data_IF_429220407606
#
_entry.id   IF_429220407606
#
_cell.length_a   1.000
_cell.length_b   1.000
_cell.length_c   1.000
_cell.angle_alpha   90.00
_cell.angle_beta   90.00
_cell.angle_gamma   90.00
#
_symmetry.space_group_name_H-M   'P 1'
#
loop_
_entity.id
_entity.type
_entity.pdbx_description
1 polymer ?
#
# COMPACT_ATOMS: atom_id res chain seq x y z
N UNK A 1 -19.15 -14.43 -16.75
CA UNK A 1 -18.72 -15.32 -16.86
C UNK A 1 -17.82 -15.40 -15.01
N UNK A 2 -17.58 -16.27 -14.74
CA UNK A 2 -16.91 -15.76 -13.01
C UNK A 2 -15.38 -14.91 -13.23
N UNK A 3 -15.10 -14.11 -12.58
CA UNK A 3 -13.39 -13.83 -12.28
C UNK A 3 -12.87 -14.92 -11.16
N UNK A 4 -11.54 -15.31 -12.06
CA UNK A 4 -11.16 -16.49 -11.28
C UNK A 4 -9.49 -15.28 -10.31
N UNK A 5 -9.99 -15.30 -9.18
CA UNK A 5 -9.17 -14.55 -7.96
C UNK A 5 -8.08 -15.38 -7.55
N UNK A 6 -6.74 -15.28 -7.13
CA UNK A 6 -5.84 -15.09 -5.94
C UNK A 6 -6.23 -14.54 -4.81
N UNK A 7 -6.14 -15.44 -3.90
CA UNK A 7 -6.65 -15.32 -2.59
C UNK A 7 -5.89 -15.81 -1.57
N UNK A 8 -5.10 -14.85 -0.99
CA UNK A 8 -3.80 -15.21 0.01
C UNK A 8 -4.54 -14.58 1.53
N UNK A 9 -5.34 -15.47 2.32
CA UNK A 9 -5.56 -15.14 3.62
C UNK A 9 -4.79 -14.50 4.44
N UNK A 10 -3.27 -14.51 4.59
CA UNK A 10 -2.27 -13.57 5.37
C UNK A 10 -2.41 -14.53 6.32
N UNK A 11 -1.56 -13.86 7.30
CA UNK A 11 -0.48 -13.90 8.63
C UNK A 11 -1.46 -13.55 9.83
N UNK A 12 -1.39 -14.01 11.53
CA UNK A 12 -2.20 -13.32 12.28
C UNK A 12 -3.63 -13.18 12.25
N UNK A 13 -3.77 -11.55 12.41
CA UNK A 13 -5.41 -11.52 11.79
C UNK A 13 -5.84 -11.10 10.51
N UNK A 14 -4.99 -11.54 9.74
CA UNK A 14 -4.94 -11.84 7.86
C UNK A 14 -6.41 -12.74 7.82
N UNK A 15 -6.53 -13.71 8.45
CA UNK A 15 -7.81 -14.65 8.14
C UNK A 15 -9.06 -14.20 8.18
N UNK A 16 -9.09 -13.58 9.19
CA UNK A 16 -10.19 -12.58 10.01
C UNK A 16 -10.75 -11.43 8.62
N UNK A 17 -10.03 -10.92 8.67
CA UNK A 17 -9.99 -9.48 8.10
C UNK A 17 -10.60 -10.11 6.25
N UNK A 18 -9.75 -11.05 5.75
CA UNK A 18 -9.89 -12.01 4.43
C UNK A 18 -10.92 -12.02 4.30
N UNK A 19 -11.52 -13.05 5.13
CA UNK A 19 -12.87 -14.26 5.45
C UNK A 19 -14.10 -12.70 5.25
N UNK A 20 -13.87 -11.53 6.41
CA UNK A 20 -14.99 -10.70 5.87
C UNK A 20 -15.00 -9.98 4.99
N UNK A 21 -13.77 -9.44 4.25
CA UNK A 21 -13.73 -8.55 3.18
C UNK A 21 -14.62 -9.92 1.91
N UNK A 22 -13.97 -11.12 1.65
CA UNK A 22 -14.52 -12.15 0.74
C UNK A 22 -15.97 -12.13 1.00
N UNK A 23 -16.63 -12.13 1.92
CA UNK A 23 -18.38 -12.53 2.02
C UNK A 23 -18.76 -11.01 1.87
N UNK A 24 -18.10 -10.14 1.95
CA UNK A 24 -18.56 -8.63 1.59
C UNK A 24 -19.10 -8.58 0.10
N UNK A 25 -17.35 -8.37 -0.44
CA UNK A 25 -17.50 -9.04 -2.15
C UNK A 25 -18.12 -9.74 -2.34
N UNK A 26 -18.78 -11.14 -2.28
CA UNK A 26 -19.58 -11.97 -2.57
C UNK A 26 -21.09 -11.49 -2.22
N UNK A 27 -21.36 -10.50 -1.63
CA UNK A 27 -22.67 -9.83 -0.98
C UNK A 27 -22.61 -9.16 -2.20
N UNK A 28 -22.28 -8.56 -3.06
CA UNK A 28 -22.26 -7.53 -4.21
C UNK A 28 -22.75 -8.16 -5.53
N UNK A 29 -22.72 -9.74 -5.34
CA UNK A 29 -23.22 -10.02 -6.53
C UNK A 29 -22.34 -10.46 -7.62
N UNK A 30 -21.17 -9.81 -7.37
CA UNK A 30 -19.89 -10.30 -8.58
C UNK A 30 -19.59 -11.87 -8.94
N UNK A 31 -19.79 -12.82 -9.71
CA UNK A 31 -19.37 -14.26 -9.72
C UNK A 31 -17.80 -13.79 -9.70
N UNK A 32 -17.25 -14.60 -8.69
CA UNK A 32 -15.59 -14.88 -7.75
C UNK A 32 -15.28 -16.12 -7.96
N UNK A 33 -14.89 -16.80 -8.41
CA UNK A 33 -13.81 -17.96 -8.28
C UNK A 33 -12.75 -18.29 -7.14
N UNK A 34 -12.76 -17.98 -6.16
CA UNK A 34 -11.57 -18.02 -5.02
C UNK A 34 -9.81 -18.91 -5.14
N UNK A 35 -8.97 -18.38 -6.42
CA UNK A 35 -7.77 -19.36 -6.13
C UNK A 35 -6.94 -19.16 -4.79
N UNK A 36 -7.57 -20.22 -4.04
CA UNK A 36 -7.03 -19.58 -2.73
C UNK A 36 -5.48 -20.45 -2.41
N UNK A 37 -4.55 -19.48 -1.80
CA UNK A 37 -2.72 -20.42 -1.72
C UNK A 37 -2.33 -19.66 -0.53
N UNK A 38 -1.43 -20.06 -0.21
CA UNK A 38 -1.07 -19.76 1.19
C UNK A 38 0.88 -19.00 0.75
N UNK A 39 0.88 -17.74 2.05
CA UNK A 39 2.45 -17.30 1.50
C UNK A 39 2.58 -17.13 3.40
N UNK A 40 4.03 -16.46 3.65
CA UNK A 40 4.33 -16.16 5.19
C UNK A 40 4.57 -17.04 6.09
N UNK A 41 4.17 -16.67 7.44
CA UNK A 41 4.64 -17.48 8.51
C UNK A 41 3.69 -18.66 8.00
N UNK A 42 2.22 -18.32 7.70
CA UNK A 42 1.65 -19.80 7.55
C UNK A 42 2.21 -20.92 6.29
N UNK A 43 2.78 -20.36 5.76
CA UNK A 43 3.26 -21.15 4.41
C UNK A 43 5.09 -21.84 4.88
N UNK A 44 5.94 -21.05 5.68
CA UNK A 44 6.65 -21.70 6.26
C UNK A 44 6.56 -22.39 7.43
N UNK A 45 5.32 -22.85 8.01
CA UNK A 45 5.10 -23.57 9.52
C UNK A 45 4.32 -25.14 7.78
N UNK A 46 3.76 -24.59 7.13
CA UNK A 46 3.46 -26.08 6.43
C UNK A 46 3.79 -27.01 5.58
N UNK A 47 4.79 -25.94 4.50
CA UNK A 47 5.45 -26.24 3.65
C UNK A 47 6.83 -25.76 3.86
N UNK A 48 7.55 -25.33 4.58
CA UNK A 48 9.09 -24.74 4.77
C UNK A 48 9.37 -23.79 3.93
N UNK A 49 8.56 -23.18 2.94
CA UNK A 49 8.74 -22.24 2.09
C UNK A 49 7.70 -21.14 2.73
N UNK A 50 8.61 -19.74 2.44
CA UNK A 50 7.89 -18.66 2.71
C UNK A 50 7.11 -17.83 1.67
N UNK A 51 7.46 -18.19 0.87
CA UNK A 51 6.76 -17.76 -0.40
C UNK A 51 6.88 -18.76 -1.76
N UNK A 52 5.72 -19.88 -1.34
CA UNK A 52 5.67 -21.05 -2.30
C UNK A 52 5.74 -20.95 -4.02
N UNK A 53 6.79 -21.36 -4.94
CA UNK A 53 6.27 -20.92 -6.81
C UNK A 53 4.26 -20.69 -7.19
N UNK A 54 3.82 -21.93 -6.30
CA UNK A 54 2.61 -21.84 -7.05
C UNK A 54 1.88 -20.72 -6.22
N UNK A 55 1.99 -19.81 -5.64
CA UNK A 55 1.90 -18.25 -5.39
C UNK A 55 1.62 -17.56 -6.41
N UNK A 56 3.04 -17.55 -6.47
CA UNK A 56 3.25 -16.39 -7.74
C UNK A 56 2.56 -17.10 -8.92
N UNK A 57 2.71 -18.31 -9.48
CA UNK A 57 1.89 -18.82 -10.34
C UNK A 57 0.78 -18.57 -11.05
N UNK A 58 0.27 -18.21 -9.55
CA UNK A 58 -1.62 -18.55 -9.38
C UNK A 58 -1.60 -17.01 -9.64
N UNK A 59 -0.81 -16.03 -9.09
CA UNK A 59 -1.38 -14.57 -9.45
C UNK A 59 -1.08 -14.50 -10.79
N UNK A 60 0.24 -14.77 -11.31
CA UNK A 60 0.45 -14.49 -13.04
C UNK A 60 -1.07 -15.35 -14.06
N UNK A 61 -1.80 -16.41 -13.86
CA UNK A 61 -2.92 -17.31 -13.96
C UNK A 61 -4.09 -16.69 -13.98
N UNK A 62 -4.24 -15.53 -12.58
CA UNK A 62 -5.16 -15.19 -12.24
C UNK A 62 -5.38 -13.58 -13.25
N UNK A 63 -4.15 -13.01 -12.67
CA UNK A 63 -3.81 -11.73 -12.72
C UNK A 63 -4.11 -10.43 -11.58
N UNK A 64 -5.10 -10.78 -10.88
CA UNK A 64 -5.69 -10.49 -9.62
C UNK A 64 -5.58 -11.08 -8.53
N UNK A 65 -5.01 -10.75 -6.97
CA UNK A 65 -5.04 -11.30 -6.52
C UNK A 65 -5.63 -10.07 -5.42
N UNK A 66 -6.46 -10.77 -4.56
CA UNK A 66 -6.88 -10.32 -2.92
C UNK A 66 -5.70 -10.59 -1.96
N UNK A 67 -5.09 -9.57 -1.20
CA UNK A 67 -3.87 -10.42 -0.47
C UNK A 67 -4.58 -9.88 1.24
N UNK A 68 -4.53 -10.81 2.33
CA UNK A 68 -4.48 -10.26 3.54
C UNK A 68 -2.70 -10.00 3.79
N UNK A 69 -2.57 -9.55 5.16
CA UNK A 69 -1.53 -8.95 5.85
C UNK A 69 -0.55 -10.52 5.89
N UNK A 70 0.90 -10.29 5.88
CA UNK A 70 1.94 -11.21 5.90
C UNK A 70 2.92 -10.72 6.99
N UNK A 71 3.50 -11.59 7.62
CA UNK A 71 4.07 -11.73 9.21
C UNK A 71 5.48 -10.77 7.85
N UNK A 72 5.99 -9.58 8.69
CA UNK A 72 8.20 -9.88 8.43
C UNK A 72 9.04 -9.74 9.95
N UNK A 73 9.42 -10.37 9.80
CA UNK A 73 10.53 -9.79 10.88
C UNK A 73 11.27 -8.95 10.92
N UNK A 74 11.42 -8.52 12.36
CA UNK A 74 12.60 -7.29 12.10
C UNK A 74 13.51 -7.99 12.71
N UNK A 75 14.91 -6.87 11.88
CA UNK A 75 16.00 -6.91 12.54
C UNK A 75 16.90 -8.59 11.50
N UNK A 76 16.28 -9.58 11.55
CA UNK A 76 16.93 -11.00 11.61
C UNK A 76 16.03 -11.69 10.48
N UNK A 77 16.21 -12.46 9.75
CA UNK A 77 15.14 -13.52 9.24
C UNK A 77 15.40 -13.41 8.03
N UNK A 78 13.78 -13.60 6.97
CA UNK A 78 13.76 -13.68 5.94
C UNK A 78 13.09 -12.09 5.72
N UNK A 79 13.73 -11.49 4.21
CA UNK A 79 13.25 -10.31 3.55
C UNK A 79 11.95 -10.38 3.23
N UNK A 80 11.33 -9.28 3.10
CA UNK A 80 9.41 -9.36 3.33
C UNK A 80 9.27 -10.05 1.75
N UNK A 81 8.26 -10.86 2.23
CA UNK A 81 7.44 -11.48 1.52
C UNK A 81 6.87 -10.48 0.26
N UNK A 82 6.08 -9.77 0.99
CA UNK A 82 5.76 -8.66 0.47
C UNK A 82 6.58 -8.07 -0.87
N UNK A 83 7.69 -7.59 -0.47
CA UNK A 83 8.66 -7.12 -1.31
C UNK A 83 9.19 -8.14 -2.86
N UNK A 84 9.26 -9.31 -2.13
CA UNK A 84 9.21 -10.14 -3.11
C UNK A 84 8.35 -10.88 -3.83
N UNK A 85 6.69 -10.86 -3.40
CA UNK A 85 6.22 -10.55 -4.99
C UNK A 85 5.75 -9.24 -5.99
N UNK A 86 6.31 -7.91 -4.99
CA UNK A 86 6.38 -7.02 -5.82
C UNK A 86 7.22 -7.13 -6.81
N UNK A 87 8.81 -7.78 -6.84
CA UNK A 87 9.70 -7.73 -6.82
C UNK A 87 9.84 -8.72 -8.63
N UNK A 88 8.69 -9.77 -8.28
CA UNK A 88 8.66 -11.05 -9.23
C UNK A 88 7.58 -10.97 -9.87
N UNK A 89 6.41 -9.94 -9.78
CA UNK A 89 5.21 -9.72 -10.86
C UNK A 89 5.81 -8.18 -11.19
N UNK A 90 6.78 -7.43 -11.25
CA UNK A 90 7.08 -5.99 -11.36
C UNK A 90 5.62 -5.32 -11.38
N UNK A 91 5.31 -5.28 -10.09
CA UNK A 91 4.05 -4.40 -9.67
C UNK A 91 4.97 -2.88 -9.37
N UNK A 92 4.97 -2.13 -10.03
CA UNK A 92 5.96 -1.30 -10.27
C UNK A 92 5.14 -0.14 -9.56
N UNK A 93 3.86 0.38 -9.28
CA UNK A 93 2.94 1.09 -8.67
C UNK A 93 2.19 1.04 -7.41
N UNK A 94 2.65 0.85 -5.91
CA UNK A 94 1.96 0.89 -5.13
C UNK A 94 0.81 2.37 -4.82
N UNK A 95 -0.59 1.87 -5.13
CA UNK A 95 -1.58 2.96 -4.92
C UNK A 95 -1.98 3.01 -3.31
N UNK A 96 -2.57 3.96 -2.95
CA UNK A 96 -2.71 3.68 -1.55
C UNK A 96 -3.51 5.44 -1.32
N UNK A 97 -5.26 5.24 -1.37
CA UNK A 97 -5.89 6.40 -1.30
C UNK A 97 -5.78 6.55 0.15
N UNK A 98 -5.99 7.85 0.72
CA UNK A 98 -6.12 8.19 2.14
C UNK A 98 -7.32 9.34 2.23
N UNK A 99 -8.64 9.03 2.03
CA UNK A 99 -9.46 9.35 2.79
C UNK A 99 -10.24 9.44 3.72
N UNK A 100 -10.87 10.15 4.26
CA UNK A 100 -11.85 10.39 5.47
C UNK A 100 -13.00 9.61 5.13
N UNK A 101 -13.62 9.16 6.31
CA UNK A 101 -14.70 8.16 6.39
C UNK A 101 -15.32 9.45 7.60
N UNK A 102 -17.22 9.11 7.24
CA UNK A 102 -18.19 9.60 7.96
C UNK A 102 -17.97 8.60 9.15
N UNK A 103 -17.57 9.07 10.59
CA UNK A 103 -17.59 8.16 11.79
C UNK A 103 -16.70 7.59 12.27
N UNK A 104 -16.12 7.72 11.36
CA UNK A 104 -14.13 7.16 11.82
C UNK A 104 -13.45 8.79 12.66
N UNK A 105 -13.19 8.62 13.81
CA UNK A 105 -12.29 9.80 14.32
C UNK A 105 -11.03 10.08 13.68
N UNK A 106 -10.90 11.06 13.58
CA UNK A 106 -9.16 11.81 13.40
C UNK A 106 -9.52 13.35 13.84
N UNK A 107 -8.56 13.79 13.56
CA UNK A 107 -7.98 14.83 14.19
C UNK A 107 -8.22 15.90 12.68
N UNK A 108 -8.34 15.52 11.40
CA UNK A 108 -8.52 15.97 10.47
C UNK A 108 -10.12 15.48 9.69
N UNK A 109 -10.52 16.55 8.89
CA UNK A 109 -11.99 15.67 8.29
C UNK A 109 -12.09 15.95 6.52
N UNK A 110 -12.86 15.75 5.86
CA UNK A 110 -12.54 15.81 4.38
C UNK A 110 -11.04 15.42 4.11
N UNK A 111 -10.28 15.07 4.47
CA UNK A 111 -9.26 14.39 3.71
C UNK A 111 -9.52 13.35 2.98
N UNK A 112 -8.82 13.73 1.34
CA UNK A 112 -8.92 12.86 -0.09
C UNK A 112 -7.71 13.07 -0.85
N UNK A 113 -6.90 12.33 -0.34
CA UNK A 113 -5.11 12.06 -0.81
C UNK A 113 -5.17 11.02 -1.50
N UNK A 114 -4.10 10.84 -2.15
CA UNK A 114 -3.57 9.81 -3.21
C UNK A 114 -1.94 9.14 -2.65
N UNK A 115 -1.33 8.34 -2.55
CA UNK A 115 -0.36 8.05 -2.78
C UNK A 115 0.11 7.35 -3.46
N UNK A 116 0.80 7.62 -5.16
CA UNK A 116 1.54 6.69 -5.50
C UNK A 116 2.81 6.19 -5.44
N UNK A 117 2.89 5.48 -4.77
CA UNK A 117 4.66 5.05 -4.39
C UNK A 117 5.01 4.62 -5.60
N UNK A 118 6.46 4.43 -6.20
CA UNK A 118 7.18 3.51 -6.72
C UNK A 118 7.62 2.03 -6.24
N UNK A 119 7.38 1.76 -6.63
CA UNK A 119 7.43 0.15 -5.90
C UNK A 119 8.87 -0.72 -6.06
N UNK A 120 9.49 -0.60 -7.09
CA UNK A 120 10.80 -1.21 -7.36
C UNK A 120 12.33 -1.24 -7.52
N UNK A 121 12.06 0.06 -7.05
CA UNK A 121 13.78 0.08 -6.99
C UNK A 121 13.93 1.25 -5.28
N UNK A 122 14.76 2.25 -5.46
CA UNK A 122 14.97 2.82 -4.16
C UNK A 122 16.21 1.70 -3.06
N UNK A 123 15.67 2.19 -1.75
CA UNK A 123 16.65 1.53 -0.60
C UNK A 123 15.78 -0.05 -0.49
N UNK A 124 14.68 -0.11 -1.58
CA UNK A 124 13.83 -1.14 -1.16
C UNK A 124 14.23 -2.17 -1.92
N UNK A 125 15.19 -1.58 -3.25
CA UNK A 125 15.74 -2.24 -4.20
C UNK A 125 16.78 -3.66 -2.82
N UNK A 126 17.27 -3.60 -1.90
CA UNK A 126 17.71 -4.75 -0.78
C UNK A 126 19.28 -4.91 -1.29
N UNK A 127 19.83 -4.05 -1.91
CA UNK A 127 21.24 -3.92 -2.05
C UNK A 127 22.41 -3.53 -0.92
N UNK A 128 22.28 -4.32 0.09
CA UNK A 128 22.72 -4.37 1.36
C UNK A 128 24.37 -4.77 1.65
N UNK A 129 25.01 -4.41 2.12
CA UNK A 129 26.24 -5.15 2.78
C UNK A 129 26.73 -4.72 3.83
N UNK A 130 26.63 -5.96 4.75
CA UNK A 130 26.93 -5.78 6.41
C UNK A 130 28.47 -5.75 7.08
N UNK A 131 28.42 -4.54 7.94
CA UNK A 131 29.30 -3.92 9.03
C UNK A 131 30.28 -5.11 8.81
N UNK A 132 31.81 -5.08 8.86
CA UNK A 132 32.68 -5.39 8.98
C UNK A 132 33.22 -6.59 8.22
N UNK A 133 32.01 -7.41 6.82
CA UNK A 133 32.35 -8.44 6.19
C UNK A 133 33.30 -7.36 4.88
N UNK A 134 34.13 -8.17 4.30
CA UNK A 134 34.68 -8.35 3.22
C UNK A 134 34.33 -7.36 2.15
N UNK A 135 33.23 -7.73 1.65
CA UNK A 135 32.83 -7.06 0.65
C UNK A 135 32.36 -5.63 0.99
N UNK A 136 31.88 -5.24 2.43
CA UNK A 136 31.83 -3.87 2.40
C UNK A 136 32.95 -2.97 2.62
N UNK A 137 34.07 -3.63 3.18
CA UNK A 137 35.75 -3.11 2.78
C UNK A 137 35.91 -2.76 1.81
N UNK A 138 35.73 -3.69 0.75
CA UNK A 138 35.93 -3.55 -0.91
C UNK A 138 34.81 -2.13 -1.10
N UNK A 139 33.78 -2.12 -0.81
CA UNK A 139 32.44 -1.23 -1.56
C UNK A 139 33.34 0.08 -1.21
N UNK A 140 33.41 -0.03 0.79
CA UNK A 140 34.03 1.65 1.36
C UNK A 140 34.73 2.11 0.37
N UNK A 141 36.13 1.12 0.52
CA UNK A 141 37.71 1.67 -0.24
C UNK A 141 36.86 2.14 -1.70
N UNK A 142 36.30 1.53 -2.44
CA UNK A 142 35.63 1.64 -3.96
C UNK A 142 35.40 3.38 -3.97
N UNK A 143 34.16 3.45 -3.61
CA UNK A 143 33.64 4.60 -3.09
C UNK A 143 34.21 5.81 -2.21
N UNK A 144 35.23 5.02 -1.44
CA UNK A 144 35.94 6.64 -1.11
C UNK A 144 36.87 7.24 -1.71
N UNK A 145 37.80 5.84 -2.53
CA UNK A 145 38.73 6.53 -3.85
C UNK A 145 38.19 7.31 -5.02
N UNK A 146 36.58 6.46 -5.32
CA UNK A 146 35.99 7.24 -6.44
C UNK A 146 35.72 8.53 -5.95
N UNK A 147 34.98 9.00 -5.02
CA UNK A 147 34.18 10.04 -4.67
C UNK A 147 35.22 11.10 -3.59
N UNK A 148 36.49 10.62 -3.41
CA UNK A 148 37.10 11.38 -2.61
C UNK A 148 36.74 11.92 -1.09
N UNK A 149 35.60 11.16 -0.43
CA UNK A 149 34.93 11.04 0.57
C UNK A 149 34.96 9.95 1.10
N UNK A 150 35.45 10.39 2.80
CA UNK A 150 35.75 9.20 3.61
C UNK A 150 34.42 8.62 4.05
N UNK A 151 34.42 7.03 3.98
CA UNK A 151 33.06 6.13 4.72
C UNK A 151 34.46 5.77 6.24
N UNK A 152 33.66 5.84 7.04
CA UNK A 152 34.17 4.88 8.27
C UNK A 152 33.99 3.60 8.12
N UNK A 153 34.88 3.02 8.51
CA UNK A 153 35.14 1.35 8.44
C UNK A 153 34.00 0.50 9.22
N UNK A 154 33.52 0.84 10.23
CA UNK A 154 32.96 0.45 10.66
C UNK A 154 31.01 0.49 10.20
N UNK A 155 30.92 0.82 9.15
CA UNK A 155 29.55 1.16 8.17
C UNK A 155 29.27 -0.42 8.09
N UNK A 156 28.07 0.02 7.90
CA UNK A 156 26.66 -0.77 7.19
C UNK A 156 26.76 -0.19 5.39
N UNK A 157 26.53 -0.77 4.45
CA UNK A 157 26.12 -0.01 3.24
C UNK A 157 25.08 -0.56 2.59
N UNK A 158 23.94 0.52 2.28
CA UNK A 158 22.74 0.39 1.75
C UNK A 158 23.11 1.12 0.49
N UNK A 159 22.35 0.84 -0.91
CA UNK A 159 22.63 1.39 -2.43
C UNK A 159 21.32 1.94 -2.63
N UNK A 160 21.07 3.02 -3.10
CA UNK A 160 19.46 3.71 -3.70
C UNK A 160 19.74 3.88 -5.26
N UNK A 161 19.34 3.22 -5.48
CA UNK A 161 19.21 3.45 -6.92
C UNK A 161 18.27 4.21 -7.39
N UNK A 162 18.24 5.18 -8.28
CA UNK A 162 17.39 5.63 -9.03
C UNK A 162 17.27 5.76 -10.51
N UNK A 163 16.00 4.88 -11.32
CA UNK A 163 16.30 4.68 -12.85
C UNK A 163 15.37 6.05 -13.14
N UNK A 164 15.42 6.63 -14.61
CA UNK A 164 15.09 7.06 -15.59
C UNK A 164 13.51 6.56 -15.70
N UNK A 165 13.70 5.08 -15.87
CA UNK A 165 12.64 4.05 -16.36
C UNK A 165 11.34 4.23 -15.48
N UNK A 166 11.65 3.69 -14.41
CA UNK A 166 11.08 3.88 -13.26
C UNK A 166 10.65 4.45 -12.60
N UNK A 167 11.48 5.98 -12.77
CA UNK A 167 10.76 7.67 -12.45
C UNK A 167 9.37 7.47 -13.75
N UNK A 168 10.07 7.88 -14.64
CA UNK A 168 9.04 7.63 -15.72
C UNK A 168 7.43 7.10 -16.06
N UNK A 169 7.77 5.94 -15.10
CA UNK A 169 6.54 4.80 -15.33
C UNK A 169 5.51 5.56 -13.71
N UNK A 170 6.64 5.79 -12.77
CA UNK A 170 5.38 5.47 -11.72
C UNK A 170 4.99 7.02 -11.73
N UNK A 171 5.51 8.17 -12.96
CA UNK A 171 4.78 9.51 -12.52
C UNK A 171 4.13 9.37 -13.47
N UNK A 172 3.86 8.77 -14.52
CA UNK A 172 3.21 8.51 -15.58
C UNK A 172 1.85 7.84 -15.21
N UNK A 173 2.01 6.27 -14.29
CA UNK A 173 0.90 6.62 -13.91
C UNK A 173 0.29 7.03 -12.65
N UNK A 174 0.90 8.13 -12.16
CA UNK A 174 0.08 9.15 -11.54
C UNK A 174 -0.95 10.16 -12.34
N UNK A 175 -0.41 10.13 -13.08
CA UNK A 175 -1.03 11.54 -14.29
C UNK A 175 -1.93 10.56 -14.91
N UNK A 176 -2.14 9.48 -14.96
CA UNK A 176 -2.67 8.53 -15.92
C UNK A 176 -4.13 8.48 -14.59
N UNK A 177 -3.47 7.80 -13.44
CA UNK A 177 -4.72 7.93 -12.53
C UNK A 177 -5.48 9.29 -12.16
N UNK A 178 -4.41 10.34 -12.15
CA UNK A 178 -5.45 11.53 -11.72
C UNK A 178 -6.45 12.00 -12.88
N UNK A 179 -6.05 11.74 -14.04
CA UNK A 179 -7.25 12.00 -15.27
C UNK A 179 -8.36 10.60 -15.39
N UNK A 180 -8.14 9.96 -14.71
CA UNK A 180 -9.13 8.56 -14.66
C UNK A 180 -9.80 8.76 -13.01
N UNK A 181 -9.27 9.32 -12.68
CA UNK A 181 -10.17 10.02 -11.48
C UNK A 181 -10.38 10.99 -11.06
N UNK A 182 -10.54 11.93 -12.34
CA UNK A 182 -10.83 13.85 -12.03
C UNK A 182 -10.18 14.11 -11.06
N UNK A 183 -8.77 13.56 -10.52
CA UNK A 183 -8.28 14.53 -9.83
C UNK A 183 -7.01 15.85 -10.44
N UNK A 184 -7.14 16.66 -9.96
CA UNK A 184 -6.58 17.79 -10.15
C UNK A 184 -5.37 18.03 -10.80
N UNK A 185 -4.68 17.76 -9.40
CA UNK A 185 -2.69 17.85 -9.26
C UNK A 185 -2.29 16.73 -9.20
N UNK A 186 -0.97 16.70 -9.48
CA UNK A 186 -0.07 15.66 -9.20
C UNK A 186 1.18 16.24 -8.75
N UNK A 187 1.62 16.15 -7.17
CA UNK A 187 2.75 16.59 -6.80
C UNK A 187 3.73 15.93 -6.47
N UNK A 188 4.91 15.76 -7.63
CA UNK A 188 6.53 15.13 -7.25
C UNK A 188 7.09 15.55 -5.90
N UNK A 189 7.23 14.21 -5.05
CA UNK A 189 7.83 14.42 -3.81
C UNK A 189 9.36 13.55 -3.77
N UNK A 190 10.38 14.51 -3.16
CA UNK A 190 11.93 14.41 -3.64
C UNK A 190 12.45 15.18 -2.45
N UNK A 191 13.62 14.75 -2.30
CA UNK A 191 14.97 15.44 -1.67
C UNK A 191 16.22 15.50 -2.70
N UNK A 192 15.58 16.63 -3.73
CA UNK A 192 17.19 16.65 -4.44
C UNK A 192 18.10 17.93 -4.34
N UNK A 193 17.22 18.69 -3.17
CA UNK A 193 18.27 19.70 -2.52
C UNK A 193 19.74 18.70 -2.03
N UNK A 194 19.32 17.94 -1.86
CA UNK A 194 20.39 16.90 -1.10
C UNK A 194 21.31 15.51 -1.73
N UNK A 195 19.89 14.99 -2.32
CA UNK A 195 20.37 14.09 -3.49
C UNK A 195 20.30 14.70 -5.03
N UNK A 196 21.16 15.16 -5.07
CA UNK A 196 21.14 15.39 -6.50
C UNK A 196 21.45 14.52 -7.75
N UNK A 197 21.60 13.42 -7.84
CA UNK A 197 22.05 12.32 -9.08
C UNK A 197 20.71 11.57 -8.70
N UNK A 198 20.53 10.84 -7.69
CA UNK A 198 19.10 10.18 -7.42
C UNK A 198 18.03 10.88 -7.26
N UNK A 199 17.77 11.73 -6.55
CA UNK A 199 16.34 12.19 -5.79
C UNK A 199 16.40 13.70 -7.15
N UNK A 200 17.32 14.31 -8.00
CA UNK A 200 17.21 14.86 -8.90
C UNK A 200 16.71 14.59 -10.27
N UNK A 201 17.47 13.03 -10.53
CA UNK A 201 17.05 12.70 -11.76
C UNK A 201 15.66 12.20 -11.66
N UNK A 202 15.17 11.31 -10.44
CA UNK A 202 13.50 11.34 -10.09
C UNK A 202 12.64 12.82 -10.58
N UNK A 203 13.22 13.87 -9.97
CA UNK A 203 12.71 15.22 -9.99
C UNK A 203 12.87 15.85 -11.80
N UNK A 204 13.56 15.63 -12.32
CA UNK A 204 13.92 15.87 -13.83
C UNK A 204 12.57 14.96 -14.54
N UNK A 205 12.97 13.56 -14.55
CA UNK A 205 12.23 12.77 -15.30
C UNK A 205 10.50 12.96 -14.99
N UNK A 206 10.36 13.60 -14.09
CA UNK A 206 9.23 14.13 -13.16
C UNK A 206 8.60 15.00 -13.67
N UNK A 207 9.47 16.09 -14.27
CA UNK A 207 9.03 17.50 -14.57
C UNK A 207 8.59 17.10 -16.51
N UNK A 208 9.74 16.03 -17.18
CA UNK A 208 9.49 16.30 -18.31
C UNK A 208 8.17 15.23 -18.62
N UNK A 209 7.88 14.15 -17.86
CA UNK A 209 6.90 13.50 -18.29
C UNK A 209 5.62 14.32 -17.84
N UNK A 210 5.27 15.19 -16.60
CA UNK A 210 4.82 16.33 -16.81
C UNK A 210 4.08 17.29 -17.99
N UNK A 211 5.15 17.48 -18.89
CA UNK A 211 4.73 18.06 -20.23
C UNK A 211 4.07 17.65 -21.24
N UNK A 212 4.00 16.15 -20.82
CA UNK A 212 2.46 15.31 -21.91
C UNK A 212 1.55 15.46 -21.13
N UNK A 213 1.28 15.98 -20.02
CA UNK A 213 -0.01 16.73 -19.85
C UNK A 213 -0.24 17.94 -19.28
N UNK A 214 0.51 18.85 -19.75
CA UNK A 214 -0.07 20.44 -19.62
C UNK A 214 -1.26 20.84 -20.46
N UNK A 215 -1.84 21.62 -19.48
CA UNK A 215 -3.61 21.71 -19.41
C UNK A 215 -4.58 20.90 -19.04
N UNK A 216 -3.81 19.77 -18.72
CA UNK A 216 -5.02 18.79 -18.34
C UNK A 216 -5.08 18.33 -16.51
N UNK A 217 -3.96 18.61 -16.03
CA UNK A 217 -3.76 18.51 -14.69
C UNK A 217 -2.23 19.41 -13.96
N UNK A 218 -2.66 19.63 -12.84
CA UNK A 218 -1.45 20.99 -12.54
C UNK A 218 -0.69 19.78 -11.83
N UNK A 219 0.47 20.44 -12.11
CA UNK A 219 1.75 19.57 -11.41
C UNK A 219 2.71 20.52 -10.89
N UNK A 220 3.07 20.22 -9.36
CA UNK A 220 3.83 20.64 -8.91
C UNK A 220 5.19 19.81 -8.20
N UNK A 221 6.46 20.20 -7.33
CA UNK A 221 7.17 19.70 -6.68
C UNK A 221 7.37 19.98 -5.47
N UNK A 222 7.59 19.23 -4.39
CA UNK A 222 7.87 19.48 -3.21
C UNK A 222 9.08 18.54 -2.36
N UNK A 223 9.73 19.14 -1.69
CA UNK A 223 10.71 18.21 -0.63
C UNK A 223 10.12 17.82 0.42
N UNK A 224 10.58 16.61 0.68
CA UNK A 224 9.87 15.83 1.51
C UNK A 224 9.64 15.90 2.92
N UNK A 225 10.87 16.72 3.43
CA UNK A 225 10.69 16.95 5.31
C UNK A 225 9.63 18.46 5.07
N UNK A 226 9.63 19.13 4.10
CA UNK A 226 8.47 20.25 3.91
C UNK A 226 7.36 19.35 3.40
N UNK A 227 6.66 18.52 2.54
CA UNK A 227 5.87 17.39 2.38
C UNK A 227 5.03 17.07 3.86
N UNK A 228 6.14 16.43 4.58
CA UNK A 228 5.76 16.18 6.08
C UNK A 228 5.14 16.89 6.64
N UNK A 229 5.70 18.57 6.83
CA UNK A 229 4.90 18.93 7.36
C UNK A 229 3.86 19.90 7.12
N UNK A 230 3.36 19.62 5.60
CA UNK A 230 2.82 20.65 4.73
C UNK A 230 1.35 19.41 5.09
N UNK A 231 1.58 18.35 4.89
CA UNK A 231 0.46 17.02 4.64
C UNK A 231 -0.17 17.69 6.57
N UNK A 232 0.54 18.06 7.57
CA UNK A 232 0.31 18.10 8.75
C UNK A 232 -0.76 19.54 8.93
N UNK A 233 -0.08 20.13 8.29
CA UNK A 233 -0.71 21.55 8.31
C UNK A 233 -1.55 21.92 7.47
N UNK A 234 -1.44 21.53 6.50
CA UNK A 234 -2.60 21.93 5.13
C UNK A 234 -2.84 20.77 3.95
N UNK A 235 -3.54 19.48 4.74
CA UNK A 235 -3.40 18.34 3.72
C UNK A 235 -4.51 18.61 3.20
N UNK A 236 -5.46 19.23 2.89
CA UNK A 236 -6.14 19.83 1.76
C UNK A 236 -5.44 20.50 0.47
N UNK A 237 -4.73 20.37 0.34
CA UNK A 237 -3.94 21.81 -0.30
C UNK A 237 -3.25 20.52 -1.43
N UNK A 238 -3.57 19.07 -0.91
CA UNK A 238 -2.52 18.29 -2.20
C UNK A 238 -3.79 17.07 -2.39
N UNK A 239 -3.05 16.39 -3.63
CA UNK A 239 -4.38 15.65 -4.23
C UNK A 239 -3.80 13.97 -4.65
N UNK A 240 -2.94 14.06 -5.41
CA UNK A 240 -2.42 12.75 -5.61
C UNK A 240 -0.34 13.18 -5.35
N UNK A 241 -0.36 12.54 -4.80
CA UNK A 241 1.58 12.98 -4.36
C UNK A 241 2.12 11.67 -5.12
N UNK A 242 3.48 11.89 -6.12
CA UNK A 242 3.83 10.56 -6.54
C UNK A 242 5.14 11.21 -6.05
N UNK A 243 5.65 9.63 -5.64
CA UNK A 243 7.36 9.52 -4.58
C UNK A 243 7.91 7.96 -4.94
N UNK A 244 9.11 8.57 -5.02
CA UNK A 244 10.30 7.43 -4.72
C UNK A 244 9.37 6.35 -3.29
N UNK A 245 9.85 5.20 -3.42
CA UNK A 245 9.54 4.30 -2.94
C UNK A 245 9.59 3.93 -0.94
N UNK A 246 10.73 5.02 -0.66
CA UNK A 246 11.36 4.88 0.76
C UNK A 246 10.00 6.12 1.22
N UNK A 247 9.97 7.11 0.55
CA UNK A 247 9.00 8.62 0.84
C UNK A 247 7.73 7.77 0.57
N UNK A 248 7.10 7.54 0.00
CA UNK A 248 5.70 6.36 -0.30
C UNK A 248 5.48 5.76 0.71
N UNK A 249 6.61 4.91 1.27
CA UNK A 249 5.60 3.80 2.52
C UNK A 249 5.83 5.24 3.70
N UNK A 250 6.68 5.64 3.75
CA UNK A 250 6.57 6.85 4.99
C UNK A 250 5.30 7.91 4.92
N UNK A 251 5.02 8.65 4.10
CA UNK A 251 3.88 9.19 3.88
C UNK A 251 2.72 8.72 3.56
N UNK A 252 2.59 7.51 3.26
CA UNK A 252 1.09 6.79 3.66
C UNK A 252 0.85 6.52 4.61
N UNK A 253 1.79 5.96 5.56
CA UNK A 253 1.58 5.52 6.57
C UNK A 253 1.23 7.20 7.41
N UNK A 254 2.12 8.06 7.16
CA UNK A 254 1.41 9.59 7.95
C UNK A 254 0.23 9.79 7.17
N UNK A 255 0.01 9.91 6.20
CA UNK A 255 -1.16 10.26 5.45
C UNK A 255 -2.85 8.79 6.07
N UNK A 256 -2.57 7.52 6.37
CA UNK A 256 -3.21 7.17 6.96
C UNK A 256 -3.70 7.50 8.63
N UNK A 257 -2.37 8.05 8.85
CA UNK A 257 -2.84 8.80 10.49
C UNK A 257 -3.63 10.08 10.33
N UNK A 258 -3.77 10.91 9.23
CA UNK A 258 -4.41 11.86 9.19
C UNK A 258 -5.77 11.40 8.75
N UNK A 259 -6.31 10.12 8.36
CA UNK A 259 -7.65 9.47 8.17
C UNK A 259 -8.30 8.64 9.46
N UNK A 260 -7.21 8.39 10.67
CA UNK A 260 -7.83 7.63 10.90
C UNK A 260 -7.17 5.92 11.64
N UNK A 261 -6.00 6.26 10.81
CA UNK A 261 -4.61 4.90 11.17
C UNK A 261 -5.25 3.93 9.96
N UNK A 262 -4.17 3.14 10.10
CA UNK A 262 -3.94 1.92 8.88
C UNK A 262 -5.24 1.02 9.04
N UNK A 263 -6.04 1.08 9.98
CA UNK A 263 -6.89 -0.07 10.49
C UNK A 263 -8.51 0.61 9.10
N UNK A 264 -8.13 1.24 8.43
CA UNK A 264 -8.78 1.81 7.11
C UNK A 264 -8.37 2.12 6.19
N UNK A 265 -7.13 1.97 6.09
CA UNK A 265 -6.07 2.55 4.74
C UNK A 265 -5.80 1.28 3.68
N UNK A 266 -7.17 1.15 2.59
CA UNK A 266 -6.22 0.38 1.73
C UNK A 266 -5.53 0.61 1.00
N UNK A 267 -5.01 -0.06 -0.17
CA UNK A 267 -3.71 -0.70 -0.87
C UNK A 267 -4.51 -1.24 -1.85
N UNK A 268 -3.34 -0.98 -3.11
CA UNK A 268 -2.82 -1.92 -4.21
C UNK A 268 -1.44 -1.80 -4.59
N UNK A 269 -1.35 -2.84 -5.26
CA UNK A 269 0.16 -3.10 -5.79
C UNK A 269 0.03 -3.16 -7.98
N UNK A 270 -0.17 -2.47 -8.17
CA UNK A 270 -0.12 -2.55 -10.35
C UNK A 270 1.23 -2.90 -10.79
N UNK A 271 1.55 -3.51 -11.60
CA UNK A 271 2.01 -4.14 -12.49
C UNK A 271 1.28 -3.93 -14.02
N UNK A 272 2.08 -4.45 -14.96
CA UNK A 272 1.40 -4.26 -16.24
C UNK A 272 0.65 -5.59 -16.44
N UNK A 273 0.84 -6.66 -15.68
CA UNK A 273 0.06 -7.98 -16.00
C UNK A 273 -0.65 -8.42 -14.61
N UNK A 274 -0.39 -7.86 -14.07
CA UNK A 274 -1.08 -8.30 -12.60
C UNK A 274 -0.99 -7.16 -11.43
N UNK A 275 -2.20 -7.58 -10.27
CA UNK A 275 -2.56 -6.61 -9.49
C UNK A 275 -2.99 -7.37 -8.43
N UNK A 276 -2.30 -6.51 -7.19
CA UNK A 276 -2.54 -7.18 -6.09
C UNK A 276 -3.05 -6.19 -4.92
N UNK A 277 -4.08 -6.34 -4.85
CA UNK A 277 -4.95 -5.80 -3.40
C UNK A 277 -4.91 -5.86 -2.15
N UNK A 278 -4.48 -5.35 -1.16
CA UNK A 278 -4.14 -5.83 -0.11
C UNK A 278 -4.32 -4.41 1.48
N UNK A 279 -4.30 -4.59 2.40
CA UNK A 279 -4.50 -3.51 3.14
C UNK A 279 -3.21 -3.13 3.99
N UNK A 280 -2.86 -1.52 4.16
CA UNK A 280 -1.53 -1.19 4.54
C UNK A 280 -0.93 -1.88 6.16
N UNK A 281 -2.25 -2.29 6.90
CA UNK A 281 -2.17 -2.49 8.44
C UNK A 281 -1.29 -3.89 8.39
N UNK A 282 -0.13 -4.09 9.27
CA UNK A 282 0.74 -5.73 9.27
C UNK A 282 -0.27 -6.51 9.50
N UNK A 283 -0.03 -7.43 10.42
CA UNK A 283 -0.36 -8.94 10.62
C UNK A 283 -0.76 -8.75 11.99
N UNK A 284 -0.59 -8.13 12.87
CA UNK A 284 -0.86 -7.52 14.41
C UNK A 284 -1.19 -9.35 14.48
N UNK A 285 -0.18 -10.44 15.03
CA UNK A 285 -0.78 -11.08 15.43
C UNK A 285 -1.14 -11.82 16.79
N UNK A 286 -0.81 -10.75 17.71
CA UNK A 286 -1.47 -10.26 18.71
C UNK A 286 -3.18 -10.98 19.06
N UNK A 287 -3.89 -10.14 17.63
CA UNK A 287 -4.71 -10.40 17.72
C UNK A 287 -5.94 -11.35 16.87
N UNK A 288 -4.48 -12.42 16.75
CA UNK A 288 -5.18 -13.62 15.54
C UNK A 288 -6.19 -14.66 16.04
N UNK A 289 -7.02 -14.41 15.51
CA UNK A 289 -8.31 -15.67 16.06
C UNK A 289 -9.30 -15.40 16.96
N UNK A 290 -9.04 -13.43 17.16
CA UNK A 290 -10.01 -12.62 18.56
C UNK A 290 -11.62 -12.24 17.72
N UNK A 291 -11.64 -12.51 16.23
CA UNK A 291 -12.84 -12.15 15.76
C UNK A 291 -12.51 -10.34 16.26
N UNK A 292 -11.83 -9.31 16.54
CA UNK A 292 -11.84 -8.29 17.05
C UNK A 292 -11.37 -6.98 16.16
N UNK A 293 -10.42 -7.26 15.37
CA UNK A 293 -9.91 -6.19 14.64
C UNK A 293 -10.60 -5.67 13.38
N UNK A 294 -10.55 -4.25 12.72
CA UNK A 294 -11.39 -3.74 11.84
C UNK A 294 -11.46 -4.33 10.41
N UNK A 295 -12.40 -4.60 9.92
CA UNK A 295 -11.94 -5.00 8.37
C UNK A 295 -12.16 -4.03 7.78
N UNK A 296 -12.18 -2.75 7.67
CA UNK A 296 -12.38 -1.45 6.98
C UNK A 296 -11.34 -1.68 5.68
N UNK A 297 -10.40 -1.85 6.01
CA UNK A 297 -9.00 -1.42 4.90
C UNK A 297 -9.41 -2.85 3.98
N UNK A 298 -9.00 -3.91 4.65
CA UNK A 298 -9.55 -4.75 3.58
C UNK A 298 -10.82 -5.17 2.61
N UNK A 299 -12.16 -4.42 3.27
CA UNK A 299 -13.20 -4.43 2.79
C UNK A 299 -12.96 -3.16 1.16
N UNK A 300 -12.31 -1.90 2.04
CA UNK A 300 -11.81 -0.78 0.81
C UNK A 300 -10.62 -1.39 -0.22
N UNK A 301 -9.84 -2.02 0.19
CA UNK A 301 -8.90 -3.27 -0.70
C UNK A 301 -9.84 -3.66 -1.99
N UNK A 302 -10.53 -4.66 -1.78
CA UNK A 302 -11.62 -5.05 -2.16
C UNK A 302 -12.65 -4.62 -3.18
N UNK A 303 -12.99 -3.39 -2.89
CA UNK A 303 -13.67 -2.16 -3.42
C UNK A 303 -12.40 -1.70 -4.84
N UNK A 304 -10.90 -1.29 -4.30
CA UNK A 304 -10.06 -1.45 -5.08
C UNK A 304 -9.76 -2.44 -6.22
N UNK A 305 -9.85 -3.69 -5.94
CA UNK A 305 -10.36 -4.84 -6.52
C UNK A 305 -11.33 -5.02 -7.65
N UNK A 306 -12.53 -3.91 -7.19
CA UNK A 306 -13.87 -4.36 -8.26
C UNK A 306 -13.53 -3.20 -9.11
N UNK A 307 -12.97 -1.76 -8.85
CA UNK A 307 -12.83 -0.73 -9.90
C UNK A 307 -12.16 -1.04 -10.30
N UNK A 308 -10.81 -2.01 -10.18
CA UNK A 308 -9.80 -2.61 -11.46
C UNK A 308 -10.43 -3.98 -12.31
N UNK A 309 -11.28 -4.43 -12.27
CA UNK A 309 -12.15 -5.40 -12.52
C UNK A 309 -13.19 -4.23 -13.69
N UNK A 310 -13.37 -3.41 -13.64
CA UNK A 310 -14.75 -2.25 -14.10
C UNK A 310 -15.35 -2.82 -13.80
N UNK A 311 -16.16 -3.62 -11.91
CA UNK A 311 -16.95 -3.92 -11.77
C UNK A 311 -17.24 -2.26 -10.58
N UNK A 312 -17.42 -1.38 -11.75
CA UNK A 312 -17.58 0.09 -10.58
C UNK A 312 -19.04 0.31 -10.23
N UNK A 313 -20.18 -0.67 -10.15
CA UNK A 313 -21.58 -0.20 -9.88
C UNK A 313 -21.34 -1.28 -8.65
N UNK A 314 -20.96 -2.60 -8.58
CA UNK A 314 -20.76 -3.21 -7.22
C UNK A 314 -19.77 -2.34 -6.14
N UNK A 315 -18.65 -1.72 -6.80
CA UNK A 315 -17.84 -1.11 -5.71
C UNK A 315 -18.18 -0.02 -4.85
N UNK A 316 -19.17 0.56 -5.95
CA UNK A 316 -19.48 1.71 -5.54
C UNK A 316 -20.71 1.61 -4.29
N UNK A 317 -21.60 0.65 -4.64
CA UNK A 317 -22.47 -0.62 -3.76
C UNK A 317 -21.91 -0.77 -2.53
N UNK A 318 -20.73 -1.07 -2.49
CA UNK A 318 -19.96 -1.99 -1.29
C UNK A 318 -19.37 -0.70 -0.87
N UNK A 319 -18.74 0.40 -1.06
CA UNK A 319 -18.18 1.44 -0.51
C UNK A 319 -19.37 2.40 0.20
N UNK A 320 -20.36 2.69 -0.18
CA UNK A 320 -21.43 3.00 0.28
C UNK A 320 -22.12 2.45 1.55
N UNK A 321 -22.42 0.75 1.47
CA UNK A 321 -22.76 0.18 2.12
C UNK A 321 -21.66 0.12 3.81
N UNK A 322 -20.45 -0.02 3.10
CA UNK A 322 -19.50 0.08 4.36
C UNK A 322 -19.53 2.14 5.14
N UNK A 323 -19.33 2.77 4.34
CA UNK A 323 -19.81 4.16 4.72
C UNK A 323 -20.49 4.44 5.87
N UNK A 324 -22.06 3.93 5.32
CA UNK A 324 -23.46 3.82 6.08
C UNK A 324 -22.86 3.17 7.31
N UNK A 325 -22.24 2.27 7.63
CA UNK A 325 -22.34 1.69 8.73
C UNK A 325 -21.35 2.08 9.84
N UNK A 326 -20.06 2.87 9.20
CA UNK A 326 -18.84 3.68 9.51
C UNK A 326 -19.86 4.79 10.08
N UNK A 327 -20.77 5.60 9.60
CA UNK A 327 -21.39 6.91 9.91
C UNK A 327 -22.49 6.76 11.06
N UNK A 328 -22.66 5.96 10.96
CA UNK A 328 -23.74 5.05 12.19
C UNK A 328 -23.11 4.98 13.49
N UNK A 329 -21.75 4.23 13.16
CA UNK A 329 -20.90 3.81 14.53
C UNK A 329 -21.77 2.69 15.34
N UNK A 330 -22.46 2.45 14.89
CA UNK A 330 -23.14 1.31 16.09
C UNK A 330 -22.38 -0.28 15.75
N UNK A 331 -22.59 -0.33 14.46
CA UNK A 331 -22.16 -2.02 14.28
C UNK A 331 -20.38 -2.04 14.18
N UNK A 332 -19.47 -1.27 14.83
CA UNK A 332 -18.33 -1.43 14.31
C UNK A 332 -17.63 -1.97 15.55
N UNK A 333 -16.21 -2.33 15.35
CA UNK A 333 -15.24 -2.82 16.30
C UNK A 333 -14.85 -1.94 17.29
N UNK A 334 -14.25 -2.25 18.22
CA UNK A 334 -13.32 -1.60 19.62
C UNK A 334 -12.60 -0.40 18.88
N UNK A 335 -12.05 0.03 17.54
CA UNK A 335 -10.77 0.98 17.58
C UNK A 335 -11.69 1.95 16.70
N UNK A 336 -13.11 2.03 16.04
CA UNK A 336 -14.23 2.85 15.71
C UNK A 336 -14.89 3.27 16.64
N UNK A 337 -15.30 2.92 18.12
CA UNK A 337 -16.27 3.20 18.92
C UNK A 337 -15.25 4.61 19.77
N UNK A 338 -15.98 5.31 20.36
CA UNK A 338 -15.62 6.90 21.35
C UNK A 338 -14.84 6.15 22.20
N UNK A 339 -15.12 5.29 22.89
CA UNK A 339 -14.44 4.32 23.88
C UNK A 339 -13.80 3.14 23.39
N UNK A 340 -12.63 2.74 23.59
CA UNK A 340 -12.44 1.66 23.14
C UNK A 340 -12.65 0.27 23.97
N UNK A 341 -13.57 0.99 25.18
CA UNK A 341 -13.76 -0.20 25.93
C UNK A 341 -15.46 -0.42 25.99
N UNK A 342 -15.80 0.14 25.23
CA UNK A 342 -17.53 0.04 25.38
C UNK A 342 -17.53 -1.06 24.80
N UNK A 343 -19.05 -2.04 25.43
CA UNK A 343 -19.03 -3.18 25.60
C UNK A 343 -19.97 -3.23 24.31
N UNK A 344 -20.88 -2.17 23.88
CA UNK A 344 -21.38 -2.51 22.34
C UNK A 344 -20.18 -2.34 21.23
N UNK A 345 -19.45 -2.50 21.46
CA UNK A 345 -18.48 -2.95 19.96
C UNK A 345 -18.76 -4.19 19.87
N UNK A 346 -18.54 -4.64 18.12
CA UNK A 346 -18.35 -5.89 18.15
C UNK A 346 -17.30 -6.65 17.17
N UNK A 347 -17.32 -7.86 16.63
CA UNK A 347 -16.59 -8.56 16.21
C UNK A 347 -16.44 -7.91 14.49
N UNK A 348 -14.94 -8.46 14.28
CA UNK A 348 -14.55 -8.48 12.78
C UNK A 348 -15.55 -9.15 11.80
N UNK A 349 -16.22 -10.51 12.20
CA UNK A 349 -17.49 -10.80 11.02
C UNK A 349 -18.67 -10.16 11.51
N UNK A 350 -18.70 -9.74 13.00
CA UNK A 350 -20.34 -9.13 13.12
C UNK A 350 -20.68 -7.48 12.06
N UNK A 351 -18.88 -6.95 11.87
CA UNK A 351 -19.55 -5.75 11.45
C UNK A 351 -18.92 -5.70 9.82
N UNK A 352 -18.96 -7.14 9.35
CA UNK A 352 -18.69 -7.61 8.01
C UNK A 352 -20.25 -8.10 7.79
N UNK A 353 -21.05 -8.53 8.72
CA UNK A 353 -22.31 -9.14 8.34
C UNK A 353 -23.54 -7.91 8.57
N UNK A 354 -22.63 -6.50 9.22
CA UNK A 354 -23.62 -5.15 9.31
C UNK A 354 -23.75 -4.22 7.78
N UNK A 355 -22.60 -4.45 7.47
CA UNK A 355 -22.08 -4.24 5.54
C UNK A 355 -22.72 -5.00 4.57
N UNK A 356 -23.02 -6.17 4.93
CA UNK A 356 -23.60 -6.95 3.97
C UNK A 356 -25.23 -6.90 4.19
N UNK A 357 -25.71 -6.35 5.15
CA UNK A 357 -27.13 -6.10 5.11
C UNK A 357 -27.69 -5.08 4.94
N UNK A 358 -26.58 -4.03 4.30
CA UNK A 358 -27.00 -2.61 3.73
C UNK A 358 -26.29 -2.62 2.43
N UNK A 359 -26.06 -3.81 1.83
CA UNK A 359 -25.96 -4.41 -0.20
C UNK A 359 -27.27 -4.75 -0.04
N UNK A 360 -28.39 -5.34 0.85
CA UNK A 360 -30.01 -5.88 -0.27
C UNK A 360 -30.57 -4.65 0.14
#
# INVERSE_FOLDING_TARGET
>A
MAYKITLIPGDGIGPDVSRAAVRCIEATGVAIEWDKVIAGQTALDQCGEILPQKVLDSIIANRVCLKGPLTTPVGTGFRSVNVAIRQALDLYACLRPCRSYPGVRSRYQDIDLVIVRENSEDLYAGIEFEEGTPATKLIIDSISNLSKKKIRPDSGISIKPISRTASARIVRFAFEYALANKRKKVTAVHKANIMKFTDGLFLRTAREVAREYEGRVIFEDAIVDNMCMQLVQKPHNYDVLVLPNLYGDILSDLCAGLIGGLGIAPGANIGTEAAVFEAVHGSAPKYAGMNKVNPTAMILSGVLMLKHLKEDQAALKLEQALCAVLAEGKDVTYDLKADRSDPTAVGTSQMADAVIKRLK
#
